data_IF_286321176619
#
_entry.id   IF_286321176619
#
_cell.length_a   1.000
_cell.length_b   1.000
_cell.length_c   1.000
_cell.angle_alpha   90.00
_cell.angle_beta   90.00
_cell.angle_gamma   90.00
#
_symmetry.space_group_name_H-M   'P 1'
#
loop_
_entity.id
_entity.type
_entity.pdbx_description
1 polymer ?
#
# COMPACT_ATOMS: atom_id res chain seq x y z
N UNK A 1 -0.90 16.34 -0.56
CA UNK A 1 -1.64 14.85 0.45
C UNK A 1 -0.73 15.15 1.85
N UNK A 2 0.50 14.84 1.67
CA UNK A 2 1.60 15.23 2.64
C UNK A 2 1.64 16.19 3.99
N UNK A 3 1.32 17.27 3.22
CA UNK A 3 1.02 18.69 3.95
C UNK A 3 0.01 18.40 4.10
N UNK A 4 -1.10 18.32 3.74
CA UNK A 4 -2.66 18.37 4.36
C UNK A 4 -2.25 17.22 5.54
N UNK A 5 -1.86 16.22 5.13
CA UNK A 5 -2.05 15.81 6.80
C UNK A 5 -1.16 16.19 7.98
N UNK A 6 -0.24 16.78 7.61
CA UNK A 6 0.52 17.83 8.74
C UNK A 6 -0.10 18.47 9.93
N UNK A 7 -1.30 19.23 8.95
CA UNK A 7 -1.76 20.49 9.01
C UNK A 7 -2.99 20.09 10.04
N UNK A 8 -3.77 18.97 9.35
CA UNK A 8 -5.30 19.01 9.93
C UNK A 8 -4.84 18.11 11.66
N UNK A 9 -6.09 18.25 12.46
CA UNK A 9 -6.42 18.22 13.89
C UNK A 9 -6.39 16.46 13.32
N UNK A 10 -5.71 16.05 14.38
CA UNK A 10 -5.85 14.47 14.68
C UNK A 10 -6.35 14.56 16.03
N UNK A 11 -7.27 13.76 16.54
CA UNK A 11 -8.28 13.18 17.49
C UNK A 11 -7.86 12.34 18.16
N UNK A 12 -7.78 11.53 17.19
CA UNK A 12 -7.29 10.16 17.46
C UNK A 12 -5.49 9.26 17.39
N UNK A 13 -5.64 8.70 18.21
CA UNK A 13 -3.89 8.10 18.36
C UNK A 13 -3.58 7.65 16.79
N UNK A 14 -4.22 6.73 15.75
CA UNK A 14 -4.19 6.12 14.82
C UNK A 14 -4.15 7.29 13.95
N UNK A 15 -4.77 8.26 13.99
CA UNK A 15 -4.62 9.72 12.71
C UNK A 15 -3.34 9.80 13.13
N UNK A 16 -2.60 10.05 14.26
CA UNK A 16 -1.12 10.53 14.46
C UNK A 16 0.05 9.70 13.84
N UNK A 17 -0.31 8.51 14.22
CA UNK A 17 0.56 7.84 13.76
C UNK A 17 0.18 7.80 12.11
N UNK A 18 -0.62 7.85 11.46
CA UNK A 18 -0.85 8.00 9.88
C UNK A 18 0.09 8.64 9.64
N UNK A 19 0.38 9.94 10.00
CA UNK A 19 1.32 11.09 9.50
C UNK A 19 2.61 10.25 8.99
N UNK A 20 3.34 9.05 9.85
CA UNK A 20 4.48 8.18 9.81
C UNK A 20 3.65 7.34 8.27
N UNK A 21 2.94 6.62 8.26
CA UNK A 21 2.62 6.20 6.83
C UNK A 21 2.48 6.89 5.34
N UNK A 22 2.34 8.33 5.63
CA UNK A 22 2.90 9.20 4.62
C UNK A 22 4.06 10.06 4.27
N UNK A 23 4.89 10.22 5.63
CA UNK A 23 5.72 10.57 5.03
C UNK A 23 6.77 9.01 4.61
N UNK A 24 6.41 7.97 5.05
CA UNK A 24 7.30 6.68 4.33
C UNK A 24 6.99 6.78 2.41
N UNK A 25 5.32 7.00 2.24
CA UNK A 25 5.45 7.39 1.08
C UNK A 25 6.01 8.09 0.24
N UNK A 26 5.97 9.66 0.54
CA UNK A 26 6.68 10.71 0.44
C UNK A 26 8.26 10.20 -0.02
N UNK A 27 9.12 9.40 0.61
CA UNK A 27 10.05 9.01 1.20
C UNK A 27 10.07 7.81 -0.18
N UNK A 28 9.42 7.09 -0.48
CA UNK A 28 9.23 5.62 -1.51
C UNK A 28 9.14 6.63 -2.73
N UNK A 29 8.27 7.61 -2.74
CA UNK A 29 7.80 8.41 -4.55
C UNK A 29 8.70 8.95 -4.71
N UNK A 30 9.68 9.68 -3.90
CA UNK A 30 11.02 10.08 -3.95
C UNK A 30 11.84 9.57 -4.89
N UNK A 31 12.28 8.09 -4.36
CA UNK A 31 13.40 6.96 -4.98
C UNK A 31 12.94 6.47 -6.40
N UNK A 32 11.24 6.12 -6.53
CA UNK A 32 10.52 6.03 -7.32
C UNK A 32 10.09 6.68 -8.37
N UNK A 33 9.81 7.68 -7.97
CA UNK A 33 9.41 8.53 -9.10
C UNK A 33 10.71 9.98 -9.44
N UNK A 34 10.90 10.96 -8.61
CA UNK A 34 11.88 11.94 -8.19
C UNK A 34 13.53 11.79 -9.20
N UNK A 35 13.82 10.44 -7.93
CA UNK A 35 14.95 10.25 -8.48
C UNK A 35 15.74 9.30 -9.61
N UNK A 36 14.31 8.93 -10.42
CA UNK A 36 14.19 8.03 -11.87
C UNK A 36 14.18 9.36 -12.86
N UNK A 37 14.14 10.69 -12.52
CA UNK A 37 14.34 11.52 -13.61
C UNK A 37 15.28 12.90 -12.84
N UNK A 38 16.03 12.45 -12.29
CA UNK A 38 17.53 12.80 -12.78
C UNK A 38 18.12 11.94 -13.98
N UNK A 39 18.97 13.18 -14.61
CA UNK A 39 20.04 12.46 -15.76
C UNK A 39 21.16 11.78 -15.11
N UNK A 40 21.18 11.74 -13.71
CA UNK A 40 22.41 10.36 -13.42
C UNK A 40 22.03 9.68 -12.58
N UNK A 41 21.60 8.24 -12.85
CA UNK A 41 21.25 7.58 -12.53
C UNK A 41 21.72 6.80 -10.82
N UNK A 42 20.79 7.20 -9.76
CA UNK A 42 21.14 6.82 -8.35
C UNK A 42 21.45 4.95 -8.55
N UNK A 43 22.42 4.63 -8.06
CA UNK A 43 22.51 3.10 -8.02
C UNK A 43 21.13 2.54 -6.63
N UNK A 44 20.75 1.46 -7.12
CA UNK A 44 19.51 1.10 -6.30
C UNK A 44 18.31 1.92 -5.42
N UNK A 45 18.09 2.88 -6.61
CA UNK A 45 17.20 3.75 -6.15
C UNK A 45 16.09 2.59 -6.02
N UNK A 46 15.46 2.38 -7.12
CA UNK A 46 14.19 1.12 -6.68
C UNK A 46 13.87 0.20 -5.68
N UNK A 47 15.23 -0.39 -4.62
CA UNK A 47 15.02 -0.92 -3.90
C UNK A 47 15.00 0.04 -1.94
N UNK A 48 15.44 1.35 -2.42
CA UNK A 48 15.45 2.71 -1.51
C UNK A 48 14.06 2.82 -1.70
N UNK A 49 13.22 3.07 -2.75
CA UNK A 49 11.75 3.17 -2.77
C UNK A 49 10.80 1.81 -2.01
N UNK A 50 11.36 0.70 -2.70
CA UNK A 50 10.67 -0.56 -1.92
C UNK A 50 10.54 -0.36 -0.60
N UNK A 51 11.91 -0.09 0.09
CA UNK A 51 11.95 0.09 1.72
C UNK A 51 10.67 0.98 2.09
N UNK A 52 10.68 2.26 1.87
CA UNK A 52 9.66 3.34 2.02
C UNK A 52 8.31 2.23 2.28
N UNK A 53 8.06 2.13 1.01
CA UNK A 53 6.45 1.18 1.16
C UNK A 53 6.85 0.16 2.21
N UNK A 54 7.69 -0.53 2.69
CA UNK A 54 7.52 -1.21 3.66
C UNK A 54 7.66 -0.68 5.29
N UNK A 55 7.40 0.20 4.99
CA UNK A 55 7.88 1.09 6.29
C UNK A 55 6.01 1.54 6.41
N UNK A 56 6.23 2.08 5.20
CA UNK A 56 4.16 2.76 4.95
C UNK A 56 3.62 1.46 5.29
N UNK A 57 3.48 0.48 4.69
CA UNK A 57 3.03 -1.04 5.36
C UNK A 57 2.88 -1.10 6.41
N UNK A 58 4.07 -1.41 6.78
CA UNK A 58 4.38 -2.06 8.63
C UNK A 58 3.29 -0.72 9.68
N UNK A 59 3.33 0.09 8.86
CA UNK A 59 2.73 1.24 9.72
C UNK A 59 1.42 0.82 9.72
N UNK A 60 0.86 0.96 8.25
CA UNK A 60 -0.68 0.63 8.57
C UNK A 60 -0.96 -0.50 9.07
N UNK A 61 -0.47 -1.89 8.91
CA UNK A 61 -0.70 -2.81 9.65
C UNK A 61 -0.56 -2.35 11.09
N UNK A 62 0.30 -2.04 11.65
CA UNK A 62 0.26 -1.17 13.43
C UNK A 62 -0.94 -0.86 13.58
N UNK A 63 -1.14 0.42 12.64
CA UNK A 63 -2.19 1.17 13.25
C UNK A 63 -3.55 0.12 13.09
N UNK A 64 -4.43 -0.25 12.33
CA UNK A 64 -5.11 -1.26 12.26
C UNK A 64 -5.24 -2.81 12.53
N UNK A 65 -4.44 -3.46 12.66
CA UNK A 65 -3.70 -4.46 12.94
C UNK A 65 -3.99 -4.66 14.74
N UNK A 66 -3.69 -3.77 15.21
CA UNK A 66 -3.95 -4.16 16.93
C UNK A 66 -4.96 -4.41 17.53
N UNK A 67 -6.08 -3.73 16.69
CA UNK A 67 -7.44 -4.66 17.04
C UNK A 67 -7.83 -5.72 16.87
N UNK A 68 -7.78 -6.57 16.17
CA UNK A 68 -8.00 -7.00 15.57
C UNK A 68 -8.13 -8.73 16.16
N UNK A 69 -9.25 -9.11 16.23
CA UNK A 69 -9.32 -10.81 16.74
C UNK A 69 -9.07 -11.18 15.64
N UNK A 70 -7.77 -12.29 15.38
CA UNK A 70 -7.48 -13.27 14.99
C UNK A 70 -8.21 -14.17 14.64
N UNK A 71 -9.86 -14.30 13.99
CA UNK A 71 -10.47 -15.07 13.95
C UNK A 71 -10.06 -15.76 12.43
N UNK A 72 -11.68 -16.46 12.25
CA UNK A 72 -12.07 -17.04 11.13
C UNK A 72 -11.88 -16.22 10.12
N UNK A 73 -12.54 -14.93 9.96
CA UNK A 73 -13.08 -14.14 9.50
C UNK A 73 -11.69 -13.22 8.48
N UNK A 74 -10.88 -13.05 9.42
CA UNK A 74 -9.29 -12.29 9.05
C UNK A 74 -9.06 -13.37 8.25
N UNK A 75 -8.50 -14.54 8.20
CA UNK A 75 -7.98 -15.84 7.85
C UNK A 75 -8.34 -16.00 6.47
N UNK A 76 -10.18 -15.95 6.38
CA UNK A 76 -10.44 -15.90 5.37
C UNK A 76 -10.01 -14.38 4.05
N UNK A 77 -10.40 -13.50 4.56
CA UNK A 77 -9.74 -12.06 3.74
C UNK A 77 -8.31 -11.77 2.91
N UNK A 78 -7.43 -12.76 3.83
CA UNK A 78 -6.08 -12.87 3.19
C UNK A 78 -6.19 -14.04 2.15
N UNK A 79 -6.97 -14.93 1.95
CA UNK A 79 -6.82 -15.59 0.91
C UNK A 79 -7.25 -15.21 -0.46
N UNK A 80 -8.22 -14.65 -1.09
CA UNK A 80 -7.83 -13.63 -1.90
C UNK A 80 -6.76 -12.84 -2.47
N UNK A 81 -6.07 -12.24 -1.81
CA UNK A 81 -5.04 -11.46 -1.84
C UNK A 81 -3.94 -12.32 -2.06
N UNK A 82 -3.58 -13.46 -1.38
CA UNK A 82 -2.80 -14.39 -1.72
C UNK A 82 -3.32 -15.01 -2.71
N UNK A 83 -4.03 -15.65 -3.16
CA UNK A 83 -4.27 -16.14 -4.59
C UNK A 83 -3.98 -15.64 -5.74
N UNK A 84 -4.22 -14.11 -5.64
CA UNK A 84 -3.96 -12.83 -6.73
C UNK A 84 -1.96 -12.87 -6.40
N UNK A 85 -1.73 -12.95 -5.43
CA UNK A 85 -0.46 -12.58 -5.63
C UNK A 85 0.64 -13.59 -5.62
N UNK A 86 -0.26 -14.94 -5.31
CA UNK A 86 0.21 -16.19 -6.20
C UNK A 86 0.38 -16.00 -7.83
N UNK A 87 -1.13 -16.21 -7.82
CA UNK A 87 -0.88 -15.83 -9.73
C UNK A 87 -0.22 -15.20 -10.13
N UNK A 88 0.32 -13.83 -9.91
CA UNK A 88 1.34 -12.78 -10.18
C UNK A 88 2.62 -13.17 -10.67
N UNK A 89 2.76 -13.62 -8.83
CA UNK A 89 4.09 -14.45 -8.91
C UNK A 89 4.65 -15.10 -10.18
N UNK A 90 3.77 -16.60 -10.18
CA UNK A 90 4.21 -17.44 -10.79
C UNK A 90 4.13 -16.41 -12.22
N UNK A 91 3.42 -15.46 -12.74
CA UNK A 91 3.61 -15.15 -14.26
C UNK A 91 4.98 -13.88 -14.20
N UNK A 92 5.31 -13.17 -12.96
CA UNK A 92 6.69 -12.52 -13.16
C UNK A 92 8.02 -13.09 -12.78
N UNK A 93 7.93 -14.46 -11.87
CA UNK A 93 8.87 -15.00 -11.73
C UNK A 93 10.32 -15.17 -12.46
N UNK A 94 9.60 -15.42 -14.24
CA UNK A 94 10.64 -15.45 -15.42
C UNK A 94 11.06 -14.68 -15.53
N UNK A 95 10.79 -13.08 -15.15
CA UNK A 95 11.43 -12.04 -15.81
C UNK A 95 12.43 -11.24 -14.40
N UNK A 96 11.98 -11.83 -13.48
CA UNK A 96 12.08 -11.07 -11.71
C UNK A 96 13.94 -11.80 -11.95
N UNK A 97 15.17 -10.97 -12.05
CA UNK A 97 16.22 -11.35 -11.39
C UNK A 97 16.59 -10.36 -10.55
N UNK A 98 17.87 -10.94 -10.06
CA UNK A 98 18.64 -10.02 -8.95
C UNK A 98 18.10 -9.80 -7.85
N UNK A 99 18.41 -8.80 -7.04
CA UNK A 99 18.37 -9.06 -5.21
C UNK A 99 16.77 -8.21 -5.27
N UNK A 100 16.29 -7.36 -6.86
CA UNK A 100 14.83 -7.08 -6.36
C UNK A 100 13.73 -8.17 -6.54
N UNK A 101 14.06 -9.22 -7.26
CA UNK A 101 13.37 -10.43 -6.45
C UNK A 101 13.15 -10.67 -5.18
N UNK A 102 14.21 -11.10 -4.59
CA UNK A 102 13.08 -11.74 -3.00
C UNK A 102 13.34 -10.45 -2.31
N UNK A 103 13.58 -8.79 -2.79
CA UNK A 103 12.82 -8.10 -2.52
C UNK A 103 11.11 -7.55 -2.42
N UNK A 104 10.77 -7.85 -3.75
CA UNK A 104 9.26 -7.70 -4.11
C UNK A 104 8.89 -9.04 -3.19
N UNK A 105 9.04 -10.25 -3.49
CA UNK A 105 8.24 -11.09 -2.96
C UNK A 105 7.96 -10.78 -0.97
N UNK A 106 8.80 -10.07 -0.85
CA UNK A 106 8.95 -9.43 1.10
C UNK A 106 8.01 -8.54 1.10
N UNK A 107 8.48 -7.62 0.00
CA UNK A 107 6.96 -6.34 0.37
C UNK A 107 5.97 -7.28 -0.47
N UNK A 108 5.85 -7.69 -1.82
CA UNK A 108 3.98 -8.56 -2.41
C UNK A 108 3.83 -9.40 -0.47
N UNK A 109 4.36 -10.05 -0.05
CA UNK A 109 3.98 -10.75 1.46
C UNK A 109 3.28 -10.05 2.47
N UNK A 110 4.10 -8.69 2.57
CA UNK A 110 3.87 -7.28 3.17
C UNK A 110 2.51 -6.77 3.05
N UNK A 111 2.12 -6.39 1.66
CA UNK A 111 1.18 -5.75 0.89
C UNK A 111 -0.22 -6.79 0.85
N UNK A 112 0.06 -8.14 0.90
CA UNK A 112 -1.27 -9.14 1.58
C UNK A 112 -1.60 -8.75 2.82
N UNK A 113 -0.61 -9.04 3.54
CA UNK A 113 -0.75 -8.89 5.14
C UNK A 113 -1.49 -7.15 4.98
N UNK A 114 -1.00 -6.90 4.77
CA UNK A 114 -1.73 -4.90 4.70
C UNK A 114 -3.27 -5.25 4.34
N UNK A 115 -3.43 -5.88 3.03
CA UNK A 115 -5.05 -5.78 2.69
C UNK A 115 -5.49 -6.34 3.38
N UNK A 116 -5.40 -7.70 3.66
CA UNK A 116 -5.77 -8.49 4.81
C UNK A 116 -6.64 -7.90 6.27
N UNK A 117 -5.25 -6.99 6.72
CA UNK A 117 -5.98 -6.76 8.15
C UNK A 117 -6.85 -5.09 7.43
N UNK A 118 -6.34 -4.40 6.78
CA UNK A 118 -7.33 -3.16 6.56
C UNK A 118 -9.01 -3.91 5.90
N UNK A 119 -9.06 -5.15 5.25
CA UNK A 119 -10.30 -5.38 5.29
C UNK A 119 -11.00 -5.94 6.00
N UNK A 120 -9.74 -6.55 7.10
CA UNK A 120 -10.52 -7.18 8.64
C UNK A 120 -11.10 -5.85 9.47
N UNK A 121 -10.57 -5.17 9.26
CA UNK A 121 -11.39 -4.10 9.81
C UNK A 121 -12.76 -4.06 10.22
N UNK A 122 -13.32 -4.02 8.95
CA UNK A 122 -15.03 -4.58 8.75
C UNK A 122 -15.56 -5.14 10.41
N UNK A 123 -15.01 -6.88 10.23
CA UNK A 123 -15.09 -7.73 11.22
C UNK A 123 -14.58 -7.34 12.68
N UNK A 124 -13.81 -6.40 12.74
CA UNK A 124 -13.44 -6.15 13.85
C UNK A 124 -14.08 -5.81 15.14
N UNK A 125 -15.10 -4.46 15.05
CA UNK A 125 -15.83 -3.62 15.65
C UNK A 125 -15.88 -2.46 16.31
N UNK A 126 -14.30 -2.07 15.97
CA UNK A 126 -13.13 -1.26 16.30
C UNK A 126 -13.63 0.50 15.97
N UNK A 127 -14.02 0.13 14.70
CA UNK A 127 -13.97 1.29 13.66
C UNK A 127 -15.55 1.81 13.39
N UNK A 128 -15.87 2.94 13.31
CA UNK A 128 -17.14 3.24 12.56
C UNK A 128 -16.89 2.66 11.12
N UNK A 129 -18.71 1.63 11.16
CA UNK A 129 -18.90 1.12 9.96
C UNK A 129 -18.51 2.04 9.01
N UNK A 130 -18.83 3.27 8.69
CA UNK A 130 -18.26 4.51 7.88
C UNK A 130 -16.65 3.70 7.83
N UNK A 131 -15.85 4.39 8.83
CA UNK A 131 -14.57 4.49 8.92
C UNK A 131 -14.11 2.86 8.32
N UNK A 132 -14.77 1.95 8.53
CA UNK A 132 -14.33 0.44 8.12
C UNK A 132 -14.17 0.14 6.82
N UNK A 133 -15.18 0.58 6.28
CA UNK A 133 -16.08 0.46 4.95
C UNK A 133 -14.39 1.03 4.12
N UNK A 134 -14.00 2.27 4.66
CA UNK A 134 -13.24 3.51 3.90
C UNK A 134 -12.05 2.83 3.78
N UNK A 135 -11.31 1.99 5.00
CA UNK A 135 -10.14 1.51 5.48
C UNK A 135 -9.76 0.14 4.20
N UNK A 136 -11.53 -0.32 4.63
CA UNK A 136 -10.96 -1.92 3.55
C UNK A 136 -11.21 -1.55 2.11
N UNK A 137 -11.85 -0.50 2.21
CA UNK A 137 -11.55 -0.17 0.10
C UNK A 137 -9.97 0.21 0.12
N UNK A 138 -9.53 1.39 0.47
CA UNK A 138 -7.81 1.58 0.59
C UNK A 138 -7.12 0.29 0.48
N UNK A 139 -7.27 -0.51 1.36
CA UNK A 139 -6.39 -2.08 1.48
C UNK A 139 -6.37 -2.56 -0.24
N UNK A 140 -7.27 -2.79 -0.62
CA UNK A 140 -7.94 -3.20 -1.55
C UNK A 140 -7.26 -2.48 -3.01
N UNK A 141 -7.64 -1.32 -2.77
CA UNK A 141 -7.32 -0.17 -3.81
C UNK A 141 -5.40 -0.08 -3.98
N UNK A 142 -4.92 0.33 -2.93
CA UNK A 142 -3.45 -0.13 -2.94
C UNK A 142 -2.74 -1.72 -3.28
N UNK A 143 -3.40 -2.58 -2.75
CA UNK A 143 -3.00 -3.78 -3.03
C UNK A 143 -3.01 -4.09 -5.02
N UNK A 144 -4.20 -3.23 -5.36
CA UNK A 144 -3.85 -3.61 -7.11
C UNK A 144 -3.15 -2.53 -7.71
N UNK A 145 -3.23 -1.56 -6.89
CA UNK A 145 -1.92 -0.30 -7.61
C UNK A 145 -1.11 -0.83 -7.74
N UNK A 146 0.02 -1.68 -6.80
CA UNK A 146 0.93 -1.93 -6.29
C UNK A 146 1.48 -3.26 -7.17
N UNK A 147 0.47 -4.06 -7.49
CA UNK A 147 0.06 -5.50 -8.59
C UNK A 147 0.67 -4.61 -9.64
N UNK A 148 0.07 -3.85 -10.29
CA UNK A 148 0.44 -3.17 -11.53
C UNK A 148 1.79 -2.65 -11.82
N UNK A 149 2.23 -1.66 -10.73
CA UNK A 149 3.67 -1.46 -10.51
C UNK A 149 4.65 -2.81 -10.58
N UNK A 150 4.05 -3.49 -9.55
CA UNK A 150 5.09 -4.95 -10.11
C UNK A 150 5.14 -5.91 -11.39
N UNK A 151 3.95 -5.34 -12.11
CA UNK A 151 3.90 -5.80 -13.50
C UNK A 151 5.08 -4.64 -14.48
N UNK A 152 4.76 -3.36 -14.05
CA UNK A 152 5.98 -2.58 -14.88
C UNK A 152 6.96 -2.53 -14.50
N UNK A 153 7.49 -2.82 -13.34
CA UNK A 153 9.00 -3.36 -12.96
C UNK A 153 9.95 -4.41 -13.41
N UNK A 154 9.03 -5.68 -13.55
CA UNK A 154 9.61 -6.89 -13.99
C UNK A 154 8.81 -7.83 -15.21
N UNK A 155 7.62 -7.13 -16.03
CA UNK A 155 7.74 -7.81 -17.01
C UNK A 155 7.91 -6.63 -18.11
N UNK A 156 9.23 -7.65 -19.06
CA UNK A 156 9.48 -6.58 -20.28
C UNK A 156 8.12 -5.93 -21.38
N UNK A 157 7.36 -6.61 -21.88
CA UNK A 157 6.34 -5.93 -21.97
C UNK A 157 5.85 -4.54 -21.44
N UNK A 158 5.25 -4.42 -20.49
CA UNK A 158 4.90 -3.87 -19.20
C UNK A 158 6.20 -2.69 -19.10
N UNK A 159 7.35 -2.90 -18.89
CA UNK A 159 8.45 -1.48 -18.75
C UNK A 159 8.61 -0.36 -19.50
N UNK A 160 7.69 -0.57 -20.81
CA UNK A 160 7.56 0.98 -21.52
C UNK A 160 6.35 1.32 -20.78
N UNK A 161 6.59 2.94 -21.03
CA UNK A 161 5.46 3.82 -21.07
C UNK A 161 4.08 3.79 -21.44
N UNK A 162 2.98 3.11 -20.69
CA UNK A 162 2.09 2.87 -21.74
C UNK A 162 1.11 3.53 -20.82
N UNK A 163 -0.09 4.78 -21.47
CA UNK A 163 -0.45 5.76 -20.81
C UNK A 163 -1.78 5.17 -19.57
N UNK A 164 -2.19 3.95 -20.65
CA UNK A 164 -3.71 2.98 -20.13
C UNK A 164 -3.23 2.45 -18.50
N UNK A 165 -1.88 1.66 -18.93
CA UNK A 165 -1.44 1.16 -17.44
C UNK A 165 -1.19 2.40 -16.25
N UNK A 166 -0.46 3.23 -16.95
CA UNK A 166 -0.46 3.95 -15.26
C UNK A 166 -1.03 4.68 -15.34
N UNK A 167 -1.90 5.47 -15.89
CA UNK A 167 -3.32 5.89 -15.29
C UNK A 167 -4.61 4.83 -14.62
N UNK A 168 -4.18 3.82 -15.10
CA UNK A 168 -4.51 2.82 -14.15
C UNK A 168 -3.82 2.23 -12.58
N UNK A 169 -2.70 2.61 -12.69
CA UNK A 169 -1.91 3.10 -11.56
C UNK A 169 -2.32 3.57 -10.26
N UNK A 170 -2.62 5.22 -11.70
CA UNK A 170 -2.81 6.55 -10.76
C UNK A 170 -4.12 6.58 -10.21
N UNK A 171 -5.02 5.53 -10.98
CA UNK A 171 -6.55 5.74 -10.38
C UNK A 171 -6.75 4.86 -9.41
N UNK A 172 -6.14 4.09 -9.04
CA UNK A 172 -5.85 3.03 -7.57
C UNK A 172 -5.06 3.99 -6.68
N UNK A 173 -3.82 4.28 -6.90
CA UNK A 173 -3.07 4.79 -5.81
C UNK A 173 -3.67 6.11 -5.68
N UNK A 174 -3.93 7.00 -6.34
CA UNK A 174 -4.17 8.14 -5.80
C UNK A 174 -5.49 7.97 -5.02
N UNK A 175 -6.57 7.44 -5.26
CA UNK A 175 -7.90 7.51 -4.28
C UNK A 175 -7.74 6.64 -3.64
N UNK A 176 -6.96 6.26 -3.06
CA UNK A 176 -6.30 5.13 -1.88
C UNK A 176 -5.96 5.62 -0.94
N UNK A 177 -4.74 6.51 -1.61
CA UNK A 177 -3.82 7.79 -0.15
C UNK A 177 -4.87 8.85 -0.10
N UNK A 178 -5.69 8.94 -0.86
CA UNK A 178 -6.43 10.37 -0.54
C UNK A 178 -7.68 9.56 0.54
N UNK A 179 -8.53 8.67 0.17
CA UNK A 179 -9.34 8.00 1.46
C UNK A 179 -8.46 7.88 2.71
N UNK A 180 -7.24 7.24 2.81
CA UNK A 180 -6.36 7.76 4.23
C UNK A 180 -6.35 8.85 4.59
N UNK A 181 -6.22 9.77 3.57
CA UNK A 181 -6.19 11.15 4.12
C UNK A 181 -7.55 11.55 4.50
N UNK A 182 -8.77 10.91 4.03
CA UNK A 182 -10.16 11.45 4.53
C UNK A 182 -10.62 10.70 6.00
N UNK A 183 -9.78 9.14 6.52
CA UNK A 183 -9.84 8.91 7.85
C UNK A 183 -8.71 9.49 8.98
N UNK A 184 -7.69 10.37 8.54
CA UNK A 184 -7.17 11.22 9.04
C UNK A 184 -8.17 12.35 10.00
N UNK A 185 -8.63 12.92 8.89
CA UNK A 185 -9.97 13.95 9.29
C UNK A 185 -11.09 13.48 10.09
N UNK A 186 -11.32 11.84 9.92
CA UNK A 186 -12.99 11.69 10.33
C UNK A 186 -12.97 11.78 11.66
N UNK A 187 -14.37 12.93 12.06
CA UNK A 187 -14.62 12.87 13.62
C UNK A 187 -14.80 11.85 14.25
N UNK A 188 -15.57 10.67 13.83
CA UNK A 188 -16.19 9.72 14.27
C UNK A 188 -15.28 8.37 13.80
N UNK A 189 -14.53 8.53 13.74
CA UNK A 189 -13.68 7.13 13.60
C UNK A 189 -13.54 5.94 14.42
N UNK A 190 -14.61 5.99 15.67
CA UNK A 190 -15.02 5.06 16.61
C UNK A 190 -16.30 4.81 16.62
N UNK A 191 -16.52 3.65 16.94
CA UNK A 191 -18.59 3.40 17.00
C UNK A 191 -18.66 3.97 17.90
#
# INVERSE_FOLDING_TARGET
MFFTILVMRKKYWEQKILVLAFAFTVLSDFFFVFVNTLDQPVANSPLYGMLGFVGAYATLIFIFGRHLNFNKNTILTLIPFVLLFGFMFLNLRKYAAGYMFPAAIVLGIILCVTAAVMVSTIYSGYFSKKSAYLIALTGCLMFFSDIFVAYTLFHPDYAKFILWKDNLIAATYVPAWTILLLIASEEELYQ
#
